data_IF_180508177511
#
_entry.id   IF_180508177511
#
_cell.length_a   1.000
_cell.length_b   1.000
_cell.length_c   1.000
_cell.angle_alpha   90.00
_cell.angle_beta   90.00
_cell.angle_gamma   90.00
#
_symmetry.space_group_name_H-M   'P 1'
#
loop_
_entity.id
_entity.type
_entity.pdbx_description
1 polymer ?
#
# COMPACT_ATOMS: atom_id res chain seq x y z
N UNK A 1 -41.03 35.31 11.35
CA UNK A 1 -40.88 33.71 11.76
C UNK A 1 -40.69 33.04 10.33
N UNK A 2 -39.68 32.59 9.48
CA UNK A 2 -40.19 31.89 8.66
C UNK A 2 -38.50 30.92 8.87
N UNK A 3 -38.85 29.82 9.45
CA UNK A 3 -38.36 28.23 9.46
C UNK A 3 -38.61 27.54 7.90
N UNK A 4 -37.11 28.26 7.64
CA UNK A 4 -36.89 27.34 6.54
C UNK A 4 -36.33 26.28 7.15
N UNK A 5 -37.07 25.04 6.68
CA UNK A 5 -36.23 24.01 6.98
C UNK A 5 -34.86 23.48 6.00
N UNK A 6 -34.09 23.41 7.19
CA UNK A 6 -32.68 23.08 6.94
C UNK A 6 -32.90 21.48 7.18
N UNK A 7 -32.92 21.10 5.72
CA UNK A 7 -33.30 19.53 5.11
C UNK A 7 -31.58 19.75 5.10
N UNK A 8 -30.88 19.18 6.27
CA UNK A 8 -29.40 18.48 6.02
C UNK A 8 -29.70 17.22 5.46
N UNK A 9 -29.72 17.19 3.90
CA UNK A 9 -29.71 16.04 3.11
C UNK A 9 -28.10 14.93 4.15
N UNK A 10 -29.08 13.96 4.55
CA UNK A 10 -28.27 13.08 4.79
C UNK A 10 -26.90 12.15 4.13
N UNK A 11 -26.46 13.05 3.02
CA UNK A 11 -25.23 12.62 2.61
C UNK A 11 -24.12 11.61 3.32
N UNK A 12 -24.18 10.77 2.69
CA UNK A 12 -23.14 9.75 3.15
C UNK A 12 -21.88 10.50 2.95
N UNK A 13 -21.15 11.44 3.90
CA UNK A 13 -20.03 12.72 3.52
C UNK A 13 -19.12 11.40 3.04
N UNK A 14 -18.52 10.83 3.34
CA UNK A 14 -17.31 9.30 3.35
C UNK A 14 -17.37 9.45 1.43
N UNK A 15 -19.07 8.97 1.37
CA UNK A 15 -18.73 8.47 -0.30
C UNK A 15 -18.86 10.09 -0.87
N UNK A 16 -18.76 11.02 -0.34
CA UNK A 16 -18.11 12.61 -1.13
C UNK A 16 -16.93 12.61 -1.33
N UNK A 17 -16.04 12.40 -0.04
CA UNK A 17 -14.59 12.63 -0.43
C UNK A 17 -14.27 11.64 -1.46
N UNK A 18 -14.77 10.15 -1.44
CA UNK A 18 -14.03 9.86 -2.69
C UNK A 18 -15.05 9.57 -3.89
N UNK A 19 -16.34 10.17 -3.68
CA UNK A 19 -17.06 10.53 -5.14
C UNK A 19 -15.91 12.10 -5.79
N UNK A 20 -15.30 12.50 -5.15
CA UNK A 20 -14.49 13.52 -5.72
C UNK A 20 -13.69 13.01 -6.56
N UNK A 21 -12.53 12.13 -6.56
CA UNK A 21 -11.73 11.30 -7.19
C UNK A 21 -12.44 11.11 -9.04
N UNK A 22 -13.26 10.77 -8.72
CA UNK A 22 -14.42 10.36 -9.64
C UNK A 22 -14.90 11.55 -10.26
N UNK A 23 -15.11 12.48 -9.92
CA UNK A 23 -15.98 13.79 -10.46
C UNK A 23 -14.33 14.78 -11.02
N UNK A 24 -13.27 14.57 -10.41
CA UNK A 24 -12.40 15.26 -10.87
C UNK A 24 -11.53 14.41 -11.72
N UNK A 25 -11.64 13.63 -12.24
CA UNK A 25 -10.99 12.39 -13.02
C UNK A 25 -9.80 12.72 -13.48
N UNK A 26 -10.00 13.99 -14.41
CA UNK A 26 -9.33 14.79 -15.36
C UNK A 26 -8.11 15.40 -14.50
N UNK A 27 -8.58 15.77 -13.55
CA UNK A 27 -7.42 16.50 -12.43
C UNK A 27 -6.58 15.55 -11.79
N UNK A 28 -7.14 14.48 -11.31
CA UNK A 28 -6.43 13.09 -10.45
C UNK A 28 -5.55 12.92 -11.21
N UNK A 29 -6.00 12.75 -12.41
CA UNK A 29 -4.78 12.33 -13.76
C UNK A 29 -4.02 13.00 -14.59
N UNK A 30 -4.10 14.31 -14.08
CA UNK A 30 -3.14 15.52 -14.25
C UNK A 30 -2.21 15.69 -13.20
N UNK A 31 -2.26 15.29 -11.71
CA UNK A 31 -1.66 15.02 -10.44
C UNK A 31 -0.70 14.08 -10.78
N UNK A 32 -1.53 12.63 -10.92
CA UNK A 32 -0.93 11.50 -11.23
C UNK A 32 0.70 11.12 -12.29
N UNK A 33 0.28 12.10 -13.53
CA UNK A 33 0.56 11.95 -14.32
C UNK A 33 2.13 13.47 -14.36
N UNK A 34 2.01 14.16 -13.55
CA UNK A 34 3.07 15.24 -12.93
C UNK A 34 3.74 14.51 -11.75
N UNK A 35 3.37 13.67 -10.88
CA UNK A 35 3.86 12.70 -10.08
C UNK A 35 4.58 12.03 -10.42
N UNK A 36 3.98 11.22 -11.67
CA UNK A 36 5.54 9.76 -12.28
C UNK A 36 6.22 10.70 -12.91
N UNK A 37 6.53 12.20 -13.37
CA UNK A 37 6.88 13.03 -14.08
C UNK A 37 8.18 13.58 -13.12
N UNK A 38 7.40 13.77 -11.75
CA UNK A 38 8.59 14.36 -11.08
C UNK A 38 9.40 13.26 -10.46
N UNK A 39 8.83 11.95 -10.32
CA UNK A 39 9.34 10.17 -9.61
C UNK A 39 10.44 10.00 -10.54
N UNK A 40 10.21 10.16 -11.89
CA UNK A 40 11.61 9.82 -12.70
C UNK A 40 11.97 10.95 -13.71
N UNK A 41 11.92 12.18 -13.23
CA UNK A 41 12.60 13.17 -14.53
C UNK A 41 13.78 12.93 -14.34
N UNK A 42 14.89 12.98 -15.39
CA UNK A 42 16.31 13.24 -15.23
C UNK A 42 16.63 12.33 -15.01
N UNK A 43 16.53 10.81 -14.70
CA UNK A 43 16.31 9.47 -14.25
C UNK A 43 17.19 8.41 -15.53
N UNK A 44 18.76 8.01 -15.70
CA UNK A 44 18.99 7.13 -16.40
C UNK A 44 18.31 5.76 -16.52
N UNK A 45 18.01 5.27 -15.83
CA UNK A 45 16.72 4.58 -15.60
C UNK A 45 15.39 4.25 -15.82
N UNK A 46 15.10 5.26 -15.65
CA UNK A 46 13.67 5.61 -15.83
C UNK A 46 13.12 4.84 -14.58
N UNK A 47 11.98 3.69 -14.92
CA UNK A 47 11.16 2.99 -13.97
C UNK A 47 11.62 1.71 -13.70
N UNK A 48 13.25 1.60 -14.31
CA UNK A 48 14.08 0.51 -13.59
C UNK A 48 14.63 0.07 -12.18
N UNK A 49 14.60 1.98 -11.84
CA UNK A 49 15.17 2.21 -10.26
C UNK A 49 13.94 1.72 -9.44
N UNK A 50 12.60 1.36 -9.73
CA UNK A 50 11.51 1.03 -8.81
C UNK A 50 12.02 -0.64 -8.74
N UNK A 51 13.06 -1.43 -9.61
CA UNK A 51 13.37 -2.63 -9.04
C UNK A 51 14.77 -2.89 -8.40
N UNK A 52 15.39 -1.59 -8.47
CA UNK A 52 16.99 -1.79 -7.57
C UNK A 52 16.79 -1.92 -6.22
N UNK A 53 15.91 -1.74 -5.31
CA UNK A 53 15.67 -1.66 -4.25
C UNK A 53 15.43 -3.23 -3.76
N UNK A 54 13.88 -3.93 -4.37
CA UNK A 54 13.43 -5.14 -4.13
C UNK A 54 14.26 -6.01 -4.41
N UNK A 55 15.35 -5.87 -5.50
CA UNK A 55 16.29 -6.48 -6.38
C UNK A 55 17.48 -7.05 -5.10
N UNK A 56 17.82 -5.55 -4.45
CA UNK A 56 18.74 -5.65 -3.61
C UNK A 56 18.01 -6.40 -1.87
N UNK A 57 17.21 -6.31 -1.47
CA UNK A 57 16.55 -6.29 -1.01
C UNK A 57 16.19 -8.08 -1.24
N UNK A 58 15.80 -8.57 -1.95
CA UNK A 58 15.39 -9.78 -2.34
C UNK A 58 17.15 -10.85 -2.09
N UNK A 59 18.67 -10.10 -2.86
CA UNK A 59 19.51 -10.73 -3.15
C UNK A 59 20.17 -11.02 -0.88
N UNK A 60 20.06 -9.71 -0.61
CA UNK A 60 20.45 -9.56 0.44
C UNK A 60 19.95 -10.59 1.41
N UNK A 61 18.78 -10.93 1.44
CA UNK A 61 17.92 -11.69 2.28
C UNK A 61 18.23 -13.27 1.83
N UNK A 62 18.47 -13.47 0.49
CA UNK A 62 18.19 -14.85 -0.13
C UNK A 62 19.89 -15.18 0.70
N UNK A 63 20.96 -14.15 0.37
CA UNK A 63 22.08 -14.53 1.08
C UNK A 63 21.77 -14.98 2.62
N UNK A 64 20.89 -14.55 3.28
CA UNK A 64 21.38 -14.49 4.79
C UNK A 64 20.22 -15.42 5.34
N UNK A 65 19.27 -15.34 4.65
CA UNK A 65 18.33 -16.86 5.23
C UNK A 65 18.01 -18.02 4.41
N UNK A 66 18.80 -17.66 3.19
CA UNK A 66 19.06 -19.10 2.57
C UNK A 66 20.22 -19.92 2.47
N UNK A 67 21.16 -18.78 2.19
CA UNK A 67 22.38 -19.27 1.99
C UNK A 67 23.42 -19.20 3.40
N UNK A 68 23.31 -18.31 4.26
CA UNK A 68 24.53 -18.17 5.28
C UNK A 68 23.80 -19.36 6.40
N UNK A 69 22.29 -18.64 6.83
CA UNK A 69 22.12 -19.64 8.21
C UNK A 69 21.11 -20.69 7.57
N UNK A 70 21.10 -21.45 6.81
CA UNK A 70 20.34 -22.41 5.96
C UNK A 70 18.93 -23.09 6.84
N UNK A 71 18.16 -21.39 7.37
CA UNK A 71 17.00 -21.54 8.00
C UNK A 71 15.53 -21.57 7.13
N UNK A 72 15.96 -21.58 6.05
CA UNK A 72 14.52 -21.50 5.13
C UNK A 72 14.64 -22.55 4.19
N UNK A 73 14.21 -23.30 4.35
CA UNK A 73 13.93 -24.95 3.02
C UNK A 73 12.62 -24.40 1.44
N UNK A 74 12.92 -23.19 1.66
CA UNK A 74 11.77 -23.23 0.68
C UNK A 74 12.68 -23.03 -1.15
N UNK A 75 11.64 -23.81 -1.59
CA UNK A 75 12.53 -24.06 -3.22
C UNK A 75 11.94 -22.56 -4.04
N UNK A 76 12.97 -22.08 -4.68
CA UNK A 76 13.02 -20.62 -5.50
C UNK A 76 12.83 -19.65 -4.45
N UNK A 77 13.26 -19.67 -3.77
CA UNK A 77 13.08 -18.60 -2.18
C UNK A 77 13.49 -17.26 -2.87
N UNK A 78 14.19 -17.03 -3.42
CA UNK A 78 14.32 -15.52 -4.43
C UNK A 78 12.69 -15.31 -4.63
N UNK A 79 12.15 -16.07 -5.78
CA UNK A 79 10.67 -15.85 -6.14
C UNK A 79 9.97 -15.76 -4.92
N UNK A 80 9.50 -16.34 -4.03
CA UNK A 80 8.69 -16.01 -2.53
C UNK A 80 9.34 -15.10 -2.03
N UNK A 81 10.33 -14.78 -1.83
CA UNK A 81 10.47 -13.48 -1.25
C UNK A 81 10.17 -12.21 -2.26
N UNK A 82 10.03 -11.60 -3.53
CA UNK A 82 9.51 -10.77 -4.61
C UNK A 82 8.46 -11.07 -4.36
N UNK A 83 7.18 -12.10 -4.23
CA UNK A 83 6.14 -12.09 -3.85
C UNK A 83 5.49 -12.02 -2.76
N UNK A 84 6.23 -11.71 -1.80
CA UNK A 84 6.10 -10.80 -0.46
C UNK A 84 6.40 -9.46 -0.46
N UNK A 85 7.18 -8.99 -1.56
CA UNK A 85 7.87 -7.85 -1.11
C UNK A 85 7.30 -6.82 -2.25
N UNK A 86 6.27 -7.68 -3.29
CA UNK A 86 5.77 -6.80 -4.28
C UNK A 86 4.51 -6.01 -3.23
N UNK A 87 3.81 -6.61 -2.30
CA UNK A 87 2.94 -5.83 -1.11
C UNK A 87 3.58 -4.96 -0.60
N UNK A 88 4.67 -5.29 0.01
CA UNK A 88 5.14 -4.49 1.23
C UNK A 88 5.65 -3.38 0.78
N UNK A 89 6.62 -3.28 -0.41
CA UNK A 89 7.50 -2.08 -1.15
C UNK A 89 6.10 -1.22 -1.77
N UNK A 90 5.00 -1.88 -2.50
CA UNK A 90 4.07 -0.91 -2.58
C UNK A 90 3.83 -0.21 -1.54
N UNK A 91 3.28 -0.52 -0.08
CA UNK A 91 2.73 -0.34 0.83
C UNK A 91 3.33 0.82 1.41
N UNK A 92 4.65 0.08 1.86
CA UNK A 92 5.45 1.03 2.26
C UNK A 92 5.82 3.02 1.75
N UNK A 93 6.36 2.33 -0.08
CA UNK A 93 6.27 3.67 -0.73
C UNK A 93 4.82 4.63 -0.76
N UNK A 94 4.08 3.79 -0.64
CA UNK A 94 3.17 4.45 -1.00
C UNK A 94 2.42 5.30 0.37
N UNK A 95 2.57 4.85 1.61
CA UNK A 95 2.50 5.55 3.07
C UNK A 95 3.28 6.86 3.18
N UNK A 96 5.04 6.41 2.62
CA UNK A 96 5.73 7.06 3.38
C UNK A 96 5.84 8.82 2.11
N UNK A 97 5.83 8.31 1.07
CA UNK A 97 5.54 9.56 0.29
C UNK A 97 4.26 10.05 0.04
N UNK A 98 3.40 9.48 0.54
CA UNK A 98 2.17 10.10 0.84
C UNK A 98 2.28 11.28 2.39
N UNK A 99 3.36 10.88 2.76
CA UNK A 99 3.18 12.02 4.51
C UNK A 99 3.70 13.19 3.90
N UNK A 100 4.62 13.37 3.10
CA UNK A 100 4.70 14.61 2.67
C UNK A 100 4.00 15.18 1.47
N UNK A 101 3.04 14.39 0.86
CA UNK A 101 2.57 15.04 -0.39
C UNK A 101 1.80 16.21 -0.47
N UNK A 102 1.03 16.38 0.66
CA UNK A 102 0.15 17.84 0.96
C UNK A 102 1.33 19.23 1.04
N UNK A 103 2.33 18.56 1.80
CA UNK A 103 3.39 20.08 1.73
C UNK A 103 4.26 20.12 0.81
N UNK A 104 4.24 19.56 -0.05
CA UNK A 104 4.92 19.37 -0.87
C UNK A 104 4.68 20.12 -2.20
N UNK A 105 3.25 20.44 -2.09
CA UNK A 105 2.30 20.46 -3.16
C UNK A 105 1.67 21.77 -2.61
N UNK A 106 1.84 22.22 -1.24
CA UNK A 106 1.03 23.70 -0.75
C UNK A 106 1.35 24.88 -1.36
N UNK A 107 2.27 24.90 -2.60
CA UNK A 107 1.93 26.05 -3.58
C UNK A 107 0.46 26.31 -4.47
N UNK A 108 0.28 24.70 -4.82
CA UNK A 108 -1.24 24.42 -5.87
C UNK A 108 -2.14 24.97 -4.97
N UNK A 109 -2.11 23.92 -3.91
CA UNK A 109 -3.45 24.36 -2.54
C UNK A 109 -3.85 25.77 -2.53
N UNK A 110 -2.71 26.56 -2.34
CA UNK A 110 -2.93 27.87 -1.98
C UNK A 110 -3.63 28.76 -3.45
N UNK A 111 -3.40 28.46 -4.52
CA UNK A 111 -3.29 28.93 -6.04
C UNK A 111 -4.63 28.65 -6.45
N UNK A 112 -5.31 27.24 -6.09
CA UNK A 112 -6.51 26.77 -6.89
C UNK A 112 -7.05 26.18 -5.75
N UNK A 113 -8.91 26.19 -5.48
CA UNK A 113 -9.65 25.57 -4.91
C UNK A 113 -9.86 24.27 -5.02
N UNK A 114 -10.00 23.21 -4.73
CA UNK A 114 -9.87 21.82 -5.34
C UNK A 114 -9.62 20.58 -4.21
N UNK A 115 -10.60 19.34 -4.20
CA UNK A 115 -10.41 18.07 -2.81
C UNK A 115 -8.92 17.76 -2.67
N UNK A 116 -8.10 18.19 -1.54
CA UNK A 116 -6.63 17.96 -1.31
C UNK A 116 -6.28 17.09 -1.41
N UNK A 117 -7.37 15.75 -1.02
CA UNK A 117 -6.85 14.68 -1.19
C UNK A 117 -6.45 13.78 -1.74
N UNK A 118 -6.91 14.63 -3.35
CA UNK A 118 -6.20 14.02 -4.54
C UNK A 118 -5.18 14.28 -4.67
N UNK A 119 -4.45 14.86 -3.97
CA UNK A 119 -2.78 14.95 -4.48
C UNK A 119 -1.97 13.68 -3.57
N UNK A 120 -2.69 13.34 -2.28
CA UNK A 120 -2.53 11.64 -1.74
C UNK A 120 -2.92 11.10 -2.35
N UNK A 121 -3.86 10.82 -3.02
CA UNK A 121 -4.41 9.53 -4.10
C UNK A 121 -3.43 9.68 -5.24
N UNK A 122 -2.89 10.74 -6.01
CA UNK A 122 -1.96 10.65 -7.03
C UNK A 122 -0.82 10.64 -6.36
N UNK A 123 -0.14 10.27 -5.37
CA UNK A 123 1.10 9.59 -5.04
C UNK A 123 1.09 8.18 -4.78
N UNK A 124 -0.40 7.65 -4.32
CA UNK A 124 -0.41 6.28 -4.15
C UNK A 124 -0.44 5.73 -5.44
N UNK A 125 -1.44 6.26 -6.37
CA UNK A 125 -1.24 5.65 -7.34
C UNK A 125 0.19 5.61 -8.54
N UNK A 126 1.18 6.99 -8.19
CA UNK A 126 2.46 6.71 -8.89
C UNK A 126 3.08 5.57 -8.14
N UNK A 127 3.10 4.91 -6.55
CA UNK A 127 3.43 3.99 -6.17
C UNK A 127 2.43 2.77 -6.97
N UNK A 128 1.35 2.72 -7.02
CA UNK A 128 0.59 1.55 -7.66
C UNK A 128 1.65 1.30 -9.11
N UNK A 129 2.01 2.51 -9.89
CA UNK A 129 3.05 2.22 -10.90
C UNK A 129 4.29 1.19 -10.40
N UNK A 130 4.83 0.93 -9.25
CA UNK A 130 6.01 0.26 -9.21
C UNK A 130 5.51 -1.13 -8.71
N UNK A 131 4.29 -1.06 -7.98
CA UNK A 131 3.64 -2.31 -8.15
C UNK A 131 3.64 -3.09 -9.15
N UNK A 132 2.74 -2.54 -10.17
CA UNK A 132 2.52 -3.05 -11.23
C UNK A 132 4.14 -3.33 -12.07
N UNK A 133 5.13 -2.43 -11.94
CA UNK A 133 6.38 -3.12 -12.49
C UNK A 133 6.61 -4.22 -12.30
N UNK A 134 6.74 -4.06 -10.68
CA UNK A 134 7.15 -5.53 -10.11
C UNK A 134 6.20 -6.66 -9.82
N UNK A 135 5.01 -6.89 -10.46
CA UNK A 135 4.24 -7.84 -10.74
C UNK A 135 4.56 -8.30 -12.43
N UNK A 136 4.82 -7.32 -13.20
CA UNK A 136 5.32 -7.41 -14.63
C UNK A 136 6.07 -8.16 -14.78
N UNK A 137 6.99 -8.09 -13.50
CA UNK A 137 8.59 -8.97 -13.79
C UNK A 137 8.61 -10.21 -12.83
N UNK A 138 7.86 -9.95 -11.83
CA UNK A 138 7.13 -11.61 -11.02
C UNK A 138 6.37 -12.48 -11.55
N UNK A 139 5.73 -12.15 -12.33
CA UNK A 139 4.38 -13.07 -13.03
C UNK A 139 5.31 -13.98 -14.06
N UNK A 140 5.46 -13.80 -15.31
CA UNK A 140 6.17 -14.12 -15.98
C UNK A 140 7.59 -15.56 -15.71
N UNK A 141 8.16 -14.66 -14.37
CA UNK A 141 9.41 -15.32 -14.13
C UNK A 141 8.74 -16.54 -12.85
N UNK A 142 7.38 -16.24 -12.69
CA UNK A 142 7.05 -17.34 -11.57
C UNK A 142 5.87 -18.53 -12.81
N UNK A 143 5.62 -17.96 -14.15
CA UNK A 143 4.76 -19.17 -14.81
C UNK A 143 6.50 -19.80 -15.51
N UNK A 144 7.14 -19.65 -15.78
CA UNK A 144 8.40 -20.18 -15.81
C UNK A 144 9.15 -21.04 -15.52
N UNK A 145 9.28 -20.72 -13.90
CA UNK A 145 10.54 -21.37 -13.02
C UNK A 145 9.10 -22.58 -11.93
N UNK A 146 8.11 -21.80 -11.91
CA UNK A 146 6.60 -22.47 -11.05
C UNK A 146 5.58 -22.97 -11.68
N UNK A 147 5.69 -23.98 -12.63
CA UNK A 147 4.24 -24.42 -13.68
C UNK A 147 3.01 -24.59 -12.70
N UNK A 148 2.73 -24.63 -11.51
CA UNK A 148 1.81 -24.27 -10.31
C UNK A 148 0.80 -23.49 -10.43
N UNK A 149 1.89 -22.31 -10.65
CA UNK A 149 1.08 -21.03 -10.24
C UNK A 149 0.30 -20.58 -11.68
N UNK A 150 0.47 -21.51 -12.78
CA UNK A 150 0.07 -21.05 -13.95
C UNK A 150 -1.42 -20.86 -13.93
N UNK A 151 -2.32 -21.53 -13.03
CA UNK A 151 -3.60 -21.60 -12.73
C UNK A 151 -4.37 -20.52 -11.78
N UNK A 152 -3.28 -20.34 -10.98
CA UNK A 152 -4.11 -19.57 -9.95
C UNK A 152 -3.46 -17.73 -9.88
N UNK A 153 -2.46 -17.56 -10.35
CA UNK A 153 -1.53 -16.46 -10.87
C UNK A 153 -2.79 -14.59 -11.46
N UNK A 154 -3.97 -15.37 -11.81
CA UNK A 154 -4.71 -14.11 -11.80
C UNK A 154 -5.56 -13.86 -10.84
N UNK A 155 -5.71 -14.75 -9.73
CA UNK A 155 -6.52 -14.59 -8.35
C UNK A 155 -5.64 -13.30 -7.60
N UNK A 156 -4.81 -13.47 -7.89
CA UNK A 156 -4.27 -12.17 -7.27
C UNK A 156 -4.05 -10.31 -7.73
N UNK A 157 -4.63 -10.58 -9.43
CA UNK A 157 -5.03 -9.28 -9.53
C UNK A 157 -6.17 -8.49 -9.04
N UNK A 158 -7.43 -9.16 -8.38
CA UNK A 158 -8.13 -8.26 -7.76
C UNK A 158 -8.01 -7.77 -6.49
N UNK A 159 -7.01 -8.43 -5.85
CA UNK A 159 -6.39 -8.38 -4.73
C UNK A 159 -5.75 -7.23 -4.71
N UNK A 160 -5.11 -6.16 -5.76
CA UNK A 160 -4.46 -5.18 -6.20
C UNK A 160 -5.63 -4.04 -5.78
N UNK A 161 -7.33 -4.42 -5.24
CA UNK A 161 -7.89 -3.70 -5.38
C UNK A 161 -8.15 -3.15 -3.83
N UNK A 162 -8.28 -4.49 -3.36
CA UNK A 162 -7.89 -3.88 -1.77
C UNK A 162 -6.59 -3.51 -1.16
N UNK A 163 -5.53 -4.19 -1.57
CA UNK A 163 -4.23 -3.22 -1.01
C UNK A 163 -4.38 -1.65 -1.28
N UNK A 164 -4.32 -1.60 -2.49
CA UNK A 164 -4.33 0.25 -2.74
C UNK A 164 -5.90 0.61 -1.81
N UNK A 165 -6.64 0.23 -1.50
CA UNK A 165 -7.66 0.96 -0.38
C UNK A 165 -7.04 0.85 0.52
N UNK A 166 -6.09 -0.03 1.56
CA UNK A 166 -5.87 -0.42 2.54
C UNK A 166 -4.98 0.78 2.65
N UNK A 167 -3.70 0.80 1.60
CA UNK A 167 -2.48 1.96 1.32
C UNK A 167 -2.91 3.21 1.26
N UNK A 168 -4.30 3.62 0.48
CA UNK A 168 -4.42 4.49 0.23
C UNK A 168 -5.41 5.70 1.54
N UNK A 169 -5.42 4.35 2.30
CA UNK A 169 -6.45 4.89 3.54
C UNK A 169 -5.99 5.20 5.00
N UNK A 170 -4.43 3.83 5.10
CA UNK A 170 -3.50 4.29 5.95
C UNK A 170 -2.80 5.23 5.32
N UNK A 171 -2.46 5.67 4.13
CA UNK A 171 -1.41 7.05 3.85
C UNK A 171 -2.05 8.16 3.99
N UNK A 172 -3.63 8.53 3.90
CA UNK A 172 -3.88 9.97 3.76
C UNK A 172 -3.56 10.34 5.38
N UNK A 173 -3.80 9.40 6.62
CA UNK A 173 -3.68 9.71 8.05
C UNK A 173 -2.74 10.43 8.26
N UNK A 174 -1.10 9.77 7.73
CA UNK A 174 -0.16 10.39 7.91
C UNK A 174 0.20 11.89 7.06
N UNK A 175 -0.55 12.12 6.06
CA UNK A 175 -0.37 13.02 5.32
C UNK A 175 -1.18 14.37 5.71
N UNK A 176 -2.27 14.50 6.25
CA UNK A 176 -2.83 14.80 6.85
C UNK A 176 -2.27 15.46 8.23
N UNK A 177 -1.69 14.63 8.89
CA UNK A 177 -1.20 14.42 10.10
C UNK A 177 -0.13 15.38 10.01
N UNK A 178 0.96 15.25 9.22
CA UNK A 178 2.23 15.75 8.67
C UNK A 178 1.89 17.68 8.49
N UNK A 179 0.71 17.73 8.18
CA UNK A 179 0.77 19.02 8.00
C UNK A 179 0.48 19.85 9.46
N UNK A 180 0.23 19.59 10.42
CA UNK A 180 -0.47 19.99 11.51
C UNK A 180 0.90 19.27 12.21
N UNK A 181 1.64 18.26 12.17
CA UNK A 181 2.82 17.86 13.10
C UNK A 181 3.71 17.11 12.04
N UNK A 182 5.19 18.09 11.85
CA UNK A 182 5.95 17.47 11.10
C UNK A 182 6.77 16.18 11.39
N UNK A 183 6.92 15.73 12.60
CA UNK A 183 7.38 14.87 12.96
C UNK A 183 6.68 13.56 12.66
N UNK A 184 5.85 13.35 12.36
CA UNK A 184 5.07 12.23 11.70
C UNK A 184 5.32 11.56 10.56
N UNK A 185 6.39 12.04 9.89
CA UNK A 185 7.14 11.85 9.02
C UNK A 185 8.37 10.97 9.72
N UNK A 186 9.10 11.31 10.49
CA UNK A 186 10.32 10.84 11.13
C UNK A 186 9.22 9.40 12.02
N UNK A 187 8.32 9.70 12.59
CA UNK A 187 7.68 8.65 13.31
C UNK A 187 7.37 7.12 12.57
N UNK A 188 6.98 7.61 10.94
CA UNK A 188 6.61 6.73 9.76
C UNK A 188 7.36 5.96 9.40
N UNK A 189 8.59 6.87 9.22
CA UNK A 189 9.67 6.06 8.81
C UNK A 189 10.59 4.99 9.53
N UNK A 190 10.52 5.33 11.12
CA UNK A 190 10.34 4.45 12.48
C UNK A 190 9.57 3.32 12.25
N UNK A 191 8.49 3.72 12.31
CA UNK A 191 7.51 2.53 12.84
C UNK A 191 7.30 1.06 11.34
N UNK A 192 7.65 1.75 10.01
CA UNK A 192 7.70 1.18 8.92
C UNK A 192 8.71 -0.04 9.15
N UNK A 193 10.12 0.44 9.35
CA UNK A 193 11.27 -0.80 9.61
C UNK A 193 10.94 -2.26 10.48
N UNK A 194 10.21 -1.68 11.85
CA UNK A 194 9.77 -2.76 12.54
C UNK A 194 8.73 -3.65 12.20
N UNK A 195 7.56 -2.79 11.38
CA UNK A 195 6.38 -3.53 10.88
C UNK A 195 6.43 -4.04 9.68
N UNK A 196 7.71 -4.01 9.11
CA UNK A 196 8.26 -5.19 7.56
C UNK A 196 8.89 -6.40 8.27
N UNK A 197 9.40 -6.46 9.38
CA UNK A 197 9.89 -7.75 10.09
C UNK A 197 8.60 -8.35 10.74
N UNK A 198 7.46 -7.61 11.06
CA UNK A 198 6.68 -8.22 11.93
C UNK A 198 5.45 -8.52 10.88
N UNK A 199 5.80 -8.36 9.26
CA UNK A 199 5.00 -8.91 8.06
C UNK A 199 5.56 -10.22 7.57
N UNK A 200 5.01 -11.41 7.29
CA UNK A 200 5.60 -11.97 7.03
C UNK A 200 5.88 -12.30 5.72
N UNK A 201 6.70 -11.24 5.32
CA UNK A 201 7.20 -11.03 3.91
C UNK A 201 8.80 -12.11 3.33
N UNK A 202 9.35 -12.89 4.33
CA UNK A 202 10.77 -13.28 4.26
C UNK A 202 10.47 -14.69 4.91
N UNK A 203 9.34 -14.68 5.48
CA UNK A 203 8.91 -16.01 6.05
C UNK A 203 7.40 -16.53 5.94
N UNK A 204 7.47 -17.62 6.32
CA UNK A 204 5.98 -17.85 6.17
C UNK A 204 5.16 -18.37 7.90
N UNK A 205 4.13 -18.46 8.19
CA UNK A 205 3.31 -18.28 9.38
C UNK A 205 3.60 -19.64 9.99
N UNK A 206 3.51 -21.02 9.09
CA UNK A 206 3.87 -22.09 9.20
C UNK A 206 5.04 -23.13 10.03
N UNK A 207 6.28 -21.98 9.95
CA UNK A 207 7.27 -22.17 10.18
C UNK A 207 7.43 -22.87 11.68
N UNK A 208 7.77 -23.86 12.20
CA UNK A 208 7.69 -25.03 13.01
C UNK A 208 8.11 -24.39 14.18
N UNK A 209 9.47 -23.10 14.21
CA UNK A 209 9.86 -22.72 14.91
C UNK A 209 8.61 -21.57 15.83
N UNK A 210 7.79 -21.33 15.78
CA UNK A 210 6.50 -20.49 15.64
C UNK A 210 5.28 -21.66 15.30
N UNK A 211 5.27 -22.55 15.48
CA UNK A 211 4.09 -23.49 15.67
C UNK A 211 3.74 -23.83 16.93
N UNK A 212 4.70 -23.51 17.64
CA UNK A 212 4.53 -23.78 19.63
C UNK A 212 3.45 -22.48 20.14
N UNK A 213 3.71 -21.57 19.06
CA UNK A 213 3.24 -20.38 19.79
C UNK A 213 1.78 -19.73 19.05
N UNK A 214 0.35 -20.24 19.21
CA UNK A 214 -0.96 -20.19 18.40
C UNK A 214 -1.16 -18.68 17.87
N UNK A 215 -0.97 -18.04 19.70
CA UNK A 215 -1.43 -16.99 19.99
C UNK A 215 -0.90 -16.07 19.30
N UNK A 216 0.75 -15.69 19.23
CA UNK A 216 1.59 -14.73 18.66
C UNK A 216 1.33 -15.16 16.75
N UNK A 217 1.42 -16.18 15.85
CA UNK A 217 0.83 -16.61 15.08
C UNK A 217 -0.47 -15.81 14.67
N UNK A 218 -1.84 -15.71 15.58
CA UNK A 218 -2.75 -15.58 15.22
C UNK A 218 -2.45 -13.98 15.16
N UNK A 219 -1.97 -13.23 15.94
CA UNK A 219 -1.55 -11.77 16.23
C UNK A 219 -0.62 -11.27 15.21
N UNK A 220 0.21 -12.20 14.67
CA UNK A 220 1.53 -11.38 13.38
C UNK A 220 0.17 -11.90 12.10
N UNK A 221 -0.88 -12.55 12.26
CA UNK A 221 -1.39 -12.57 11.12
C UNK A 221 -3.03 -11.69 11.19
N UNK A 222 -3.45 -11.68 12.11
CA UNK A 222 -4.53 -11.03 11.99
C UNK A 222 -4.63 -9.54 12.51
N UNK A 223 -3.77 -9.46 13.91
CA UNK A 223 -3.24 -8.01 14.25
C UNK A 223 -2.47 -7.14 13.18
N UNK A 224 -1.88 -7.61 12.14
CA UNK A 224 -1.55 -6.83 11.41
C UNK A 224 -2.36 -6.72 9.68
N UNK A 225 -2.52 -5.43 9.60
CA UNK A 225 -3.84 -5.14 8.33
C UNK A 225 -2.77 -5.85 7.14
N UNK A 226 -1.40 -5.57 6.52
CA UNK A 226 -0.60 -6.16 5.90
C UNK A 226 -0.47 -6.93 5.73
N UNK A 227 -0.15 -8.00 6.86
CA UNK A 227 0.04 -9.71 6.54
C UNK A 227 -1.02 -10.71 5.92
N UNK A 228 -1.92 -11.12 5.80
CA UNK A 228 -3.00 -11.16 5.34
C UNK A 228 -3.24 -10.91 3.88
N UNK A 229 -3.10 -9.43 3.12
CA UNK A 229 -2.44 -8.77 2.03
C UNK A 229 -1.28 -9.79 1.57
N UNK A 230 0.02 -9.92 2.07
CA UNK A 230 0.80 -10.60 1.66
C UNK A 230 0.63 -11.89 1.27
N UNK A 231 -0.11 -12.74 2.24
CA UNK A 231 -0.26 -13.87 2.03
C UNK A 231 -1.07 -14.24 0.86
N UNK A 232 -2.49 -13.93 1.02
CA UNK A 232 -3.84 -13.51 -0.20
C UNK A 232 -2.65 -13.31 -1.95
N UNK A 233 -1.83 -12.61 -1.55
CA UNK A 233 -0.86 -12.06 -3.07
C UNK A 233 0.09 -13.17 -3.53
N UNK A 234 0.86 -13.74 -2.40
CA UNK A 234 1.10 -14.85 -2.35
C UNK A 234 1.30 -16.04 -3.11
N UNK A 235 0.19 -16.63 -2.16
CA UNK A 235 -0.64 -17.85 -2.21
C UNK A 235 -0.92 -17.81 -4.29
N UNK A 236 -1.15 -17.19 -5.12
CA UNK A 236 -1.58 -17.77 -6.35
C UNK A 236 -0.21 -17.26 -7.32
N UNK A 237 0.72 -16.14 -6.47
CA UNK A 237 1.15 -16.15 -7.30
C UNK A 237 2.95 -17.05 -7.23
N UNK A 238 2.73 -17.66 -6.07
CA UNK A 238 3.50 -18.82 -5.60
C UNK A 238 3.97 -20.20 -4.99
N UNK A 239 2.59 -20.47 -4.27
CA UNK A 239 2.07 -21.69 -3.94
C UNK A 239 1.65 -22.22 -4.85
N UNK A 240 0.87 -21.39 -5.98
CA UNK A 240 -0.16 -22.38 -6.91
C UNK A 240 -1.93 -22.90 -6.13
N UNK A 241 -2.16 -21.88 -5.08
CA UNK A 241 -2.95 -22.11 -4.49
C UNK A 241 -3.77 -20.90 -4.35
N UNK A 242 -5.43 -20.77 -4.27
CA UNK A 242 -6.59 -19.74 -4.34
C UNK A 242 -6.00 -18.93 -3.00
N UNK A 243 -6.11 -17.72 -3.06
CA UNK A 243 -5.98 -17.34 -1.27
C UNK A 243 -7.29 -17.69 -0.82
N UNK A 244 -6.96 -17.58 0.50
CA UNK A 244 -7.38 -18.56 1.63
C UNK A 244 -9.24 -17.42 1.96
N UNK A 245 -10.30 -17.65 2.10
CA UNK A 245 -11.39 -17.10 2.00
C UNK A 245 -11.24 -15.85 3.29
N UNK A 246 -10.56 -16.36 4.32
CA UNK A 246 -10.44 -15.69 5.48
C UNK A 246 -9.69 -14.47 5.07
N UNK A 247 -8.60 -14.39 4.26
CA UNK A 247 -7.75 -13.74 4.17
C UNK A 247 -8.54 -12.31 2.68
N UNK A 248 -9.09 -12.81 2.22
CA UNK A 248 -9.80 -12.45 1.02
C UNK A 248 -11.04 -11.28 1.86
N UNK A 249 -11.92 -11.84 2.76
CA UNK A 249 -12.65 -11.41 3.47
C UNK A 249 -11.94 -10.00 4.34
N UNK A 250 -10.92 -10.24 5.15
CA UNK A 250 -10.28 -9.63 6.04
C UNK A 250 -9.41 -8.39 5.03
N UNK A 251 -8.87 -8.49 4.05
CA UNK A 251 -8.20 -7.42 3.29
C UNK A 251 -9.35 -6.50 2.52
N UNK A 252 -10.49 -6.83 2.40
CA UNK A 252 -11.58 -5.76 1.69
C UNK A 252 -12.38 -5.13 2.97
N UNK A 253 -12.40 -5.90 4.08
CA UNK A 253 -12.72 -5.16 5.56
C UNK A 253 -11.86 -3.87 5.70
N UNK A 254 -10.40 -4.93 5.44
CA UNK A 254 -9.91 -3.81 6.37
C UNK A 254 -9.68 -2.81 5.40
N UNK A 255 -9.47 -2.89 4.25
CA UNK A 255 -9.52 -1.70 3.28
C UNK A 255 -10.55 -0.83 3.26
N UNK A 256 -11.88 -1.19 3.61
CA UNK A 256 -12.74 -0.13 3.43
C UNK A 256 -12.83 0.76 4.74
N UNK A 257 -12.49 -0.09 6.02
CA UNK A 257 -12.32 0.18 7.34
C UNK A 257 -11.38 1.49 7.17
N UNK A 258 -10.34 0.96 6.68
CA UNK A 258 -8.84 2.06 6.65
C UNK A 258 -9.41 3.44 5.35
N UNK A 259 -10.31 3.27 4.82
CA UNK A 259 -10.86 4.37 4.19
C UNK A 259 -11.83 5.22 4.84
N UNK A 260 -12.46 4.29 5.41
CA UNK A 260 -13.48 5.19 6.68
C UNK A 260 -12.85 5.85 7.73
N UNK A 261 -12.04 5.58 7.78
CA UNK A 261 -11.20 5.76 9.27
C UNK A 261 -10.36 7.58 8.78
N UNK A 262 -9.75 7.43 7.75
CA UNK A 262 -8.86 7.87 6.85
C UNK A 262 -10.19 9.34 6.37
N UNK A 263 -11.16 9.00 6.20
CA UNK A 263 -12.13 9.94 5.84
C UNK A 263 -12.54 10.77 7.02
N UNK A 264 -13.02 10.18 8.10
CA UNK A 264 -13.03 10.90 9.61
C UNK A 264 -12.23 11.76 10.24
N UNK A 265 -10.53 10.79 9.85
CA UNK A 265 -9.56 12.05 10.37
C UNK A 265 -9.10 12.95 9.29
N UNK A 266 -9.56 12.89 7.80
CA UNK A 266 -9.41 14.15 6.99
C UNK A 266 -10.31 15.33 6.97
N UNK A 267 -11.81 15.44 7.67
CA UNK A 267 -12.28 15.43 8.15
C UNK A 267 -12.05 16.63 9.14
N UNK A 268 -12.02 16.21 10.18
CA UNK A 268 -11.56 16.46 11.73
C UNK A 268 -10.36 18.00 11.01
N UNK A 269 -9.82 17.63 10.19
CA UNK A 269 -8.54 18.62 9.89
C UNK A 269 -8.54 19.40 9.03
N UNK A 270 -9.61 19.25 8.00
CA UNK A 270 -9.56 20.15 6.78
C UNK A 270 -9.76 21.40 7.20
N UNK A 271 -10.10 22.31 8.09
CA UNK A 271 -9.94 23.83 8.77
C UNK A 271 -8.67 23.95 9.39
N UNK A 272 -7.84 23.00 9.68
CA UNK A 272 -6.32 23.18 9.76
C UNK A 272 -5.77 23.30 8.70
N UNK A 273 -5.96 22.17 7.84
CA UNK A 273 -5.29 22.11 6.45
C UNK A 273 -5.96 23.52 5.72
N UNK A 274 -6.62 24.06 5.84
CA UNK A 274 -6.67 25.32 5.15
C UNK A 274 -6.24 26.47 5.83
N UNK A 275 -6.05 26.61 7.06
CA UNK A 275 -5.09 27.85 7.82
C UNK A 275 -3.83 27.59 7.34
N UNK A 276 -3.18 26.03 7.15
CA UNK A 276 -1.75 26.15 7.55
C UNK A 276 -1.06 25.87 6.15
N UNK A 277 -1.75 25.24 4.87
CA UNK A 277 -1.05 25.02 3.55
C UNK A 277 -1.68 26.46 2.61
#
# INVERSE_FOLDING_TARGET
>A
MRMSGDLRRLHFPAVTLYADLLRHSDLFLNLFRRELRVKYRGSVLGLGWTLVLPLALMSVYTVVFSVLLGAVSIDHYPLFLLSGLVTWVFFQGALQSSCTSLLGQASLVKQVRFPRQLLTFAVVGTNAVTLVVMLVVLVPVNLIFIPETRTTFWAALPLVIPLVALAGGIALVPATLTVVFRDVEHLLTAILLPWFFLTPVFYTLDLQQISGHPHLVQLLHWGNPVAPLVIAIRDPLFFGQFPPLGDVIYVVVAGLAALGVAALVFRRLDDQLAAQL
#
